data_IF_466535202456
#
_entry.id   IF_466535202456
#
_cell.length_a   1.000
_cell.length_b   1.000
_cell.length_c   1.000
_cell.angle_alpha   90.00
_cell.angle_beta   90.00
_cell.angle_gamma   90.00
#
_symmetry.space_group_name_H-M   'P 1'
#
loop_
_entity.id
_entity.type
_entity.pdbx_description
1 polymer ?
#
# COMPACT_ATOMS: atom_id res chain seq x y z
N UNK A 1 -3.55 -3.10 -18.55
CA UNK A 1 -3.76 -3.65 -19.69
C UNK A 1 -3.73 -2.14 -20.50
N UNK A 2 -2.88 -1.62 -21.33
CA UNK A 2 -2.86 -0.53 -22.33
C UNK A 2 -3.77 -0.46 -23.47
N UNK A 3 -4.39 0.63 -22.99
CA UNK A 3 -5.47 1.11 -24.50
C UNK A 3 -4.94 0.92 -25.78
N UNK A 4 -5.66 -0.03 -26.46
CA UNK A 4 -4.94 -0.04 -28.00
C UNK A 4 -5.25 1.49 -28.78
N UNK A 5 -6.15 2.38 -28.28
CA UNK A 5 -6.23 3.56 -29.01
C UNK A 5 -5.29 4.60 -28.41
N UNK A 6 -4.57 4.60 -27.18
CA UNK A 6 -3.13 5.26 -27.22
C UNK A 6 -2.32 4.62 -27.68
N UNK A 7 -1.63 3.38 -28.20
CA UNK A 7 -0.77 2.80 -28.73
C UNK A 7 -0.98 3.04 -30.14
N UNK A 8 -2.02 3.08 -30.86
CA UNK A 8 -2.27 3.94 -32.22
C UNK A 8 -2.43 5.19 -32.43
N UNK A 9 -2.38 5.99 -31.51
CA UNK A 9 -1.98 7.58 -31.57
C UNK A 9 -1.38 8.02 -31.30
N UNK A 10 0.27 6.99 -31.30
CA UNK A 10 1.39 7.25 -30.29
C UNK A 10 1.57 8.12 -29.01
N UNK A 11 0.34 8.44 -27.97
CA UNK A 11 0.18 9.03 -27.07
C UNK A 11 1.24 8.31 -26.74
N UNK A 12 1.96 9.44 -25.41
CA UNK A 12 2.85 8.77 -24.86
C UNK A 12 2.21 8.03 -23.25
N UNK A 13 2.36 7.25 -22.73
CA UNK A 13 1.94 7.01 -21.01
C UNK A 13 2.87 7.26 -20.37
N UNK A 14 2.11 7.30 -18.78
CA UNK A 14 2.75 7.45 -17.69
C UNK A 14 2.39 6.15 -16.62
N UNK A 15 3.71 5.09 -16.46
CA UNK A 15 3.56 4.47 -15.46
C UNK A 15 3.27 5.29 -13.97
N UNK A 16 2.48 5.21 -13.11
CA UNK A 16 1.79 5.69 -11.88
C UNK A 16 2.93 5.61 -10.62
N UNK A 17 2.80 6.54 -9.99
CA UNK A 17 4.00 6.46 -8.51
C UNK A 17 3.33 4.60 -7.75
N UNK A 18 2.78 4.17 -8.05
CA UNK A 18 2.33 2.66 -7.73
C UNK A 18 3.38 1.65 -7.94
N UNK A 19 3.40 2.21 -9.69
CA UNK A 19 4.31 1.11 -10.33
C UNK A 19 3.57 0.29 -11.23
N UNK A 20 4.08 -0.51 -12.18
CA UNK A 20 2.94 -1.35 -12.88
C UNK A 20 3.75 -2.65 -12.58
N UNK A 21 3.11 -3.83 -13.50
CA UNK A 21 3.99 -5.50 -13.39
C UNK A 21 4.59 -5.23 -14.68
N UNK A 22 5.61 -6.10 -14.51
CA UNK A 22 6.31 -6.74 -15.73
C UNK A 22 5.91 -7.04 -17.28
N UNK A 23 4.58 -7.35 -16.89
CA UNK A 23 3.37 -7.89 -18.09
C UNK A 23 3.24 -6.01 -18.90
N UNK A 24 2.91 -5.31 -17.93
CA UNK A 24 2.66 -4.04 -18.61
C UNK A 24 3.87 -2.98 -19.12
N UNK A 25 5.11 -3.80 -18.61
CA UNK A 25 6.65 -2.82 -18.95
C UNK A 25 7.14 -3.70 -20.26
N UNK A 26 6.90 -4.82 -20.49
CA UNK A 26 7.08 -6.17 -21.77
C UNK A 26 6.08 -5.42 -22.69
N UNK A 27 4.82 -5.32 -22.74
CA UNK A 27 3.23 -4.73 -23.80
C UNK A 27 4.04 -3.62 -23.92
N UNK A 28 4.09 -2.40 -23.43
CA UNK A 28 4.69 -0.81 -23.67
C UNK A 28 5.89 -1.08 -24.08
N UNK A 29 6.72 -2.05 -24.34
CA UNK A 29 7.69 -2.01 -25.33
C UNK A 29 7.74 -2.82 -26.21
N UNK A 30 6.99 -3.79 -26.15
CA UNK A 30 7.06 -4.58 -27.33
C UNK A 30 5.81 -3.65 -28.69
N UNK A 31 4.90 -2.85 -28.12
CA UNK A 31 4.03 -1.77 -28.79
C UNK A 31 4.79 -0.29 -28.93
N UNK A 32 5.75 -0.42 -28.96
CA UNK A 32 7.22 0.77 -28.93
C UNK A 32 6.64 1.85 -28.70
N UNK A 33 5.58 2.24 -27.29
CA UNK A 33 5.36 2.73 -26.82
C UNK A 33 6.38 4.18 -26.09
N UNK A 34 6.24 5.23 -26.52
CA UNK A 34 6.96 6.37 -25.30
C UNK A 34 6.00 6.34 -24.01
N UNK A 35 7.27 5.62 -22.84
CA UNK A 35 6.68 5.77 -21.25
C UNK A 35 7.61 6.12 -20.81
N UNK A 36 6.76 7.40 -20.03
CA UNK A 36 7.33 8.17 -18.60
C UNK A 36 7.39 7.05 -17.29
N UNK A 37 8.35 6.74 -16.82
CA UNK A 37 8.22 6.23 -15.59
C UNK A 37 8.14 6.80 -14.50
N UNK A 38 7.18 7.36 -13.52
CA UNK A 38 6.80 7.85 -12.90
C UNK A 38 6.78 7.24 -11.24
N UNK A 39 6.93 5.72 -11.54
CA UNK A 39 7.08 4.82 -10.21
C UNK A 39 8.03 5.88 -8.86
N UNK A 40 7.04 5.64 -7.98
CA UNK A 40 8.03 5.99 -6.65
C UNK A 40 9.13 5.05 -6.46
N UNK A 41 10.13 5.97 -6.18
CA UNK A 41 11.51 5.36 -5.75
C UNK A 41 11.78 3.76 -4.78
N UNK A 42 10.96 4.14 -3.61
CA UNK A 42 10.19 3.29 -2.76
C UNK A 42 9.85 2.53 -3.29
N UNK A 43 8.65 2.52 -3.94
CA UNK A 43 7.94 1.17 -4.63
C UNK A 43 9.14 0.95 -5.78
N UNK A 44 10.09 0.97 -6.51
CA UNK A 44 10.51 0.44 -7.12
C UNK A 44 11.99 -0.17 -5.90
N UNK A 45 12.23 -0.01 -4.92
CA UNK A 45 12.72 -0.54 -3.93
C UNK A 45 12.54 -1.90 -3.98
N UNK A 46 11.02 -1.73 -3.52
CA UNK A 46 10.20 -3.12 -3.00
C UNK A 46 10.36 -4.29 -4.21
N UNK A 47 9.98 -3.60 -5.77
CA UNK A 47 10.02 -4.66 -6.85
C UNK A 47 11.82 -5.06 -6.87
N UNK A 48 12.36 -4.52 -6.82
CA UNK A 48 14.38 -5.02 -7.05
C UNK A 48 14.43 -5.67 -5.42
N UNK A 49 13.47 -5.95 -4.39
CA UNK A 49 13.51 -6.72 -3.06
C UNK A 49 13.10 -8.01 -3.30
N UNK A 50 12.14 -7.99 -3.82
CA UNK A 50 11.46 -8.70 -4.82
C UNK A 50 12.53 -10.23 -5.42
N UNK A 51 12.78 -9.73 -6.39
CA UNK A 51 13.56 -9.88 -7.37
C UNK A 51 14.72 -10.36 -6.59
N UNK A 52 15.52 -9.85 -5.44
CA UNK A 52 17.03 -9.86 -4.84
C UNK A 52 16.91 -11.25 -4.25
N UNK A 53 15.49 -11.25 -3.45
CA UNK A 53 15.30 -12.23 -2.34
C UNK A 53 14.67 -13.33 -3.15
N UNK A 54 14.21 -13.91 -4.25
CA UNK A 54 13.37 -14.48 -5.24
C UNK A 54 15.32 -15.18 -5.29
N UNK A 55 15.98 -14.59 -6.46
CA UNK A 55 17.13 -14.64 -6.69
C UNK A 55 18.12 -15.66 -5.09
N UNK A 56 17.65 -15.73 -3.72
CA UNK A 56 18.41 -15.77 -2.62
C UNK A 56 17.91 -16.99 -2.29
N UNK A 57 16.69 -17.27 -2.79
CA UNK A 57 16.03 -18.52 -2.59
C UNK A 57 14.88 -18.44 -1.59
N UNK A 58 14.29 -17.20 -1.26
CA UNK A 58 13.38 -17.03 0.14
C UNK A 58 11.89 -16.95 -0.99
N UNK A 59 11.35 -17.29 -0.34
CA UNK A 59 9.45 -17.00 0.18
C UNK A 59 9.48 -15.95 0.28
N UNK A 60 8.34 -14.96 -0.23
CA UNK A 60 8.47 -13.60 0.06
C UNK A 60 6.96 -13.64 0.81
N UNK A 61 6.30 -12.99 2.06
CA UNK A 61 5.25 -12.80 2.87
C UNK A 61 4.83 -11.29 2.53
N UNK A 62 4.38 -10.86 1.74
CA UNK A 62 4.13 -9.99 1.36
C UNK A 62 2.55 -8.71 1.81
N UNK A 63 2.43 -8.12 2.75
CA UNK A 63 1.24 -7.40 3.95
C UNK A 63 1.10 -6.22 2.46
N UNK A 64 0.04 -6.66 1.99
CA UNK A 64 -0.34 -5.57 1.01
C UNK A 64 -2.31 -5.67 0.74
N UNK A 65 -2.91 -4.72 0.16
CA UNK A 65 -4.24 -4.97 0.04
C UNK A 65 -4.85 -5.25 -1.50
N UNK A 66 -5.06 -6.63 -1.52
CA UNK A 66 -5.23 -7.11 -2.67
C UNK A 66 -6.25 -6.16 -3.41
N UNK A 67 -5.76 -6.39 -4.92
CA UNK A 67 -6.50 -5.31 -6.16
C UNK A 67 -6.08 -4.04 -6.23
N UNK A 68 -5.01 -3.88 -5.21
CA UNK A 68 -4.27 -2.47 -5.03
C UNK A 68 -3.32 -2.83 -6.33
N UNK A 69 -2.79 -1.36 -6.98
CA UNK A 69 -2.06 -1.42 -8.30
C UNK A 69 -0.42 -1.98 -7.56
N UNK A 70 0.01 -0.53 -6.89
CA UNK A 70 1.28 -1.47 -6.09
C UNK A 70 1.32 -2.95 -5.55
N UNK A 71 0.35 -3.25 -5.18
CA UNK A 71 0.33 -5.09 -4.70
C UNK A 71 0.01 -5.72 -5.94
N UNK A 72 -0.51 -5.53 -7.03
CA UNK A 72 -0.58 -6.01 -8.19
C UNK A 72 0.52 -6.38 -9.15
N UNK A 73 1.41 -4.79 -9.01
CA UNK A 73 2.81 -4.93 -9.76
C UNK A 73 3.74 -5.91 -8.72
N UNK A 74 3.64 -6.01 -7.73
CA UNK A 74 4.50 -6.34 -6.40
C UNK A 74 4.61 -7.79 -6.78
N UNK A 75 3.40 -8.23 -6.65
CA UNK A 75 3.10 -9.74 -6.70
C UNK A 75 3.73 -10.65 -8.04
N UNK A 76 3.30 -9.85 -9.20
CA UNK A 76 3.70 -10.17 -10.06
C UNK A 76 4.65 -10.26 -10.75
N UNK A 77 5.68 -9.71 -9.84
CA UNK A 77 7.53 -9.86 -10.27
C UNK A 77 7.83 -11.23 -9.99
N UNK A 78 7.16 -12.13 -9.15
CA UNK A 78 6.86 -13.33 -9.05
C UNK A 78 6.05 -13.96 -8.16
N UNK A 79 5.34 -14.17 -8.67
CA UNK A 79 3.78 -14.81 -8.87
C UNK A 79 4.00 -15.93 -7.98
N UNK A 80 5.16 -16.76 -8.01
CA UNK A 80 4.99 -17.85 -7.59
C UNK A 80 6.11 -18.20 -6.28
N UNK A 81 6.63 -16.98 -5.65
CA UNK A 81 7.20 -16.93 -4.40
C UNK A 81 6.57 -15.87 -3.69
N UNK A 82 5.54 -14.96 -4.18
CA UNK A 82 5.26 -13.78 -3.88
C UNK A 82 3.62 -14.06 -2.52
N UNK A 83 3.84 -14.21 -1.63
CA UNK A 83 2.18 -14.73 -1.32
C UNK A 83 1.77 -13.60 0.04
N UNK A 84 0.94 -12.61 -1.16
CA UNK A 84 0.06 -11.53 -0.80
C UNK A 84 -0.63 -11.58 0.53
N UNK A 85 -0.83 -11.12 1.89
CA UNK A 85 -1.97 -11.53 2.93
C UNK A 85 -2.57 -9.60 3.36
N UNK A 86 -3.28 -9.90 3.89
CA UNK A 86 -4.13 -8.33 4.06
C UNK A 86 -3.97 -8.24 5.48
N UNK A 87 -4.18 -9.28 6.38
CA UNK A 87 -4.99 -9.79 7.72
C UNK A 87 -3.92 -10.41 8.56
N UNK A 88 -3.54 -10.26 9.81
CA UNK A 88 -3.76 -10.99 10.89
C UNK A 88 -4.32 -12.63 10.77
N UNK A 89 -5.33 -12.55 10.17
CA UNK A 89 -6.31 -13.92 9.98
C UNK A 89 -5.98 -14.96 8.28
N UNK A 90 -4.89 -13.80 8.20
CA UNK A 90 -4.65 -14.55 6.70
C UNK A 90 -3.46 -15.12 6.82
N UNK A 91 -2.94 -15.19 8.43
CA UNK A 91 -1.48 -15.95 8.36
C UNK A 91 -1.39 -17.48 8.44
N UNK A 92 -2.92 -17.94 9.17
CA UNK A 92 -3.30 -19.25 9.39
C UNK A 92 -3.35 -20.07 7.71
N UNK A 93 -3.35 -19.31 6.48
CA UNK A 93 -3.40 -19.94 5.14
C UNK A 93 -2.36 -20.22 5.02
N UNK A 94 -1.31 -19.52 5.28
CA UNK A 94 0.54 -19.66 4.88
C UNK A 94 1.35 -21.10 5.97
N UNK A 95 1.64 -21.78 4.92
CA UNK A 95 2.36 -23.39 5.19
C UNK A 95 3.63 -23.06 4.84
N UNK A 96 4.32 -22.96 5.58
CA UNK A 96 6.09 -23.00 4.94
C UNK A 96 6.67 -23.56 6.01
N UNK A 97 7.71 -24.65 5.64
CA UNK A 97 8.07 -25.66 6.35
C UNK A 97 9.39 -24.51 7.40
N UNK A 98 10.24 -25.01 8.89
CA UNK A 98 10.93 -24.73 9.14
C UNK A 98 12.60 -24.26 8.41
N UNK A 99 12.82 -24.83 7.31
CA UNK A 99 13.89 -24.64 6.68
C UNK A 99 13.50 -23.61 5.37
N UNK A 100 12.63 -23.56 5.42
CA UNK A 100 12.00 -22.28 3.95
C UNK A 100 12.62 -21.15 4.41
N UNK A 101 13.28 -20.05 3.63
CA UNK A 101 13.66 -18.98 3.88
C UNK A 101 12.51 -17.93 3.67
N UNK A 102 12.49 -17.70 4.72
CA UNK A 102 11.13 -16.41 4.38
C UNK A 102 11.73 -14.79 4.77
N UNK A 103 10.91 -13.97 3.90
CA UNK A 103 11.17 -12.46 4.47
C UNK A 103 9.86 -11.73 3.86
N UNK A 104 9.81 -10.68 4.79
CA UNK A 104 8.28 -10.13 5.03
C UNK A 104 8.86 -8.54 4.30
N UNK A 105 8.02 -8.48 3.30
CA UNK A 105 7.75 -7.02 2.46
C UNK A 105 6.30 -6.24 2.83
N UNK A 106 6.47 -5.44 2.58
CA UNK A 106 5.05 -4.44 2.60
C UNK A 106 4.58 -3.51 1.76
N UNK A 107 3.25 -3.23 1.55
CA UNK A 107 2.84 -2.15 0.82
C UNK A 107 3.27 -0.61 1.80
N UNK A 108 3.58 0.36 0.89
CA UNK A 108 4.43 1.13 1.18
C UNK A 108 3.43 2.19 1.77
N UNK A 109 1.94 2.30 1.39
CA UNK A 109 0.83 2.97 1.93
C UNK A 109 -0.11 2.44 3.25
N UNK A 110 0.66 1.63 3.73
CA UNK A 110 -0.24 0.69 4.62
C UNK A 110 -0.21 1.46 6.13
N UNK A 111 -1.33 1.42 6.90
CA UNK A 111 -0.92 1.66 8.16
C UNK A 111 -0.25 1.07 8.98
N UNK A 112 0.78 2.00 9.57
CA UNK A 112 2.10 1.33 10.66
C UNK A 112 1.24 0.25 11.92
N UNK A 113 0.26 0.79 12.35
CA UNK A 113 -0.38 -0.14 13.64
C UNK A 113 -1.15 -1.16 12.94
N UNK A 114 -1.67 -1.04 11.87
CA UNK A 114 -2.30 -2.26 11.55
C UNK A 114 -1.04 -3.42 10.65
N UNK A 115 -0.16 -3.05 10.59
CA UNK A 115 0.98 -3.78 9.95
C UNK A 115 1.75 -4.40 10.91
N UNK A 116 1.63 -4.09 12.35
CA UNK A 116 2.37 -4.31 13.67
C UNK A 116 1.78 -5.29 13.89
N UNK A 117 0.30 -5.69 14.29
CA UNK A 117 -0.23 -6.85 14.48
C UNK A 117 0.09 -7.74 13.75
N UNK A 118 0.09 -7.62 12.24
CA UNK A 118 0.08 -8.83 10.88
C UNK A 118 1.31 -9.34 11.20
N UNK A 119 2.48 -8.62 11.69
CA UNK A 119 4.15 -8.63 12.15
C UNK A 119 3.78 -9.51 13.58
N UNK A 120 3.67 -9.10 14.21
CA UNK A 120 3.62 -9.91 15.35
C UNK A 120 2.59 -11.48 14.88
N UNK A 121 1.57 -11.34 14.33
CA UNK A 121 1.14 -12.51 14.21
C UNK A 121 1.93 -13.69 13.22
N UNK A 122 2.65 -13.06 12.01
CA UNK A 122 3.22 -13.79 11.41
C UNK A 122 4.83 -14.10 12.10
N UNK A 123 5.30 -13.45 13.25
CA UNK A 123 6.62 -14.15 13.94
C UNK A 123 6.14 -15.06 14.91
N UNK A 124 4.79 -14.91 15.45
CA UNK A 124 4.88 -16.11 16.36
C UNK A 124 4.27 -17.05 15.65
N UNK A 125 4.19 -17.52 14.34
CA UNK A 125 3.95 -18.51 13.62
C UNK A 125 5.34 -18.73 12.96
N UNK A 126 5.62 -18.01 12.53
CA UNK A 126 7.14 -18.18 12.09
C UNK A 126 8.25 -17.15 12.69
N UNK A 127 8.84 -18.28 13.41
CA UNK A 127 9.91 -16.97 14.55
C UNK A 127 11.10 -16.93 13.80
N UNK A 128 11.36 -17.92 12.34
CA UNK A 128 12.78 -17.12 11.51
C UNK A 128 12.18 -16.39 10.57
N UNK A 129 11.01 -15.86 10.23
CA UNK A 129 10.79 -14.64 9.46
C UNK A 129 11.78 -13.92 9.50
N UNK A 130 12.61 -13.08 8.14
CA UNK A 130 13.44 -12.09 8.44
C UNK A 130 12.69 -11.11 7.73
N UNK A 131 13.10 -9.66 8.16
CA UNK A 131 12.81 -8.18 7.97
C UNK A 131 13.84 -7.75 7.17
N UNK A 132 13.58 -6.94 6.21
CA UNK A 132 14.32 -6.12 5.52
C UNK A 132 15.03 -5.10 6.78
N UNK A 133 16.17 -4.42 6.38
CA UNK A 133 16.40 -3.60 7.78
C UNK A 133 15.80 -2.36 7.79
N UNK A 134 15.39 -1.69 6.86
CA UNK A 134 14.35 -0.83 6.68
C UNK A 134 13.11 -0.99 6.14
N UNK A 135 12.28 -0.28 7.38
CA UNK A 135 10.31 -0.26 6.55
C UNK A 135 10.13 -0.11 5.09
N UNK A 136 9.37 -0.83 4.47
CA UNK A 136 8.69 -0.22 3.27
C UNK A 136 7.69 0.27 3.31
N UNK A 137 7.01 0.92 4.71
CA UNK A 137 6.28 1.68 4.77
C UNK A 137 7.04 2.84 4.66
N UNK A 138 6.52 4.17 3.79
CA UNK A 138 7.07 5.16 2.75
C UNK A 138 7.22 6.04 4.23
N UNK A 139 8.21 6.95 4.63
CA UNK A 139 8.06 8.18 5.10
C UNK A 139 7.19 8.83 5.55
N UNK A 140 6.48 8.98 4.38
CA UNK A 140 5.61 10.40 4.24
C UNK A 140 4.46 9.84 4.45
N UNK A 141 4.20 8.71 4.44
CA UNK A 141 2.89 7.67 5.11
C UNK A 141 2.89 8.00 6.63
N UNK A 142 3.99 7.33 7.07
CA UNK A 142 4.19 7.55 8.75
C UNK A 142 4.07 8.55 9.20
N UNK A 143 4.68 9.71 8.73
CA UNK A 143 4.71 11.24 8.72
C UNK A 143 3.09 11.92 8.92
N UNK A 144 2.75 11.36 8.05
CA UNK A 144 1.08 12.04 7.59
C UNK A 144 0.52 11.26 8.80
N UNK A 145 0.65 10.01 8.89
CA UNK A 145 -0.23 8.95 10.28
C UNK A 145 -0.14 9.83 11.43
N UNK A 146 1.20 10.09 11.87
CA UNK A 146 1.51 10.80 12.85
C UNK A 146 1.10 11.94 13.08
N UNK A 147 1.26 12.72 12.40
CA UNK A 147 0.33 14.12 11.91
C UNK A 147 -1.12 14.22 12.18
N UNK A 148 -1.77 13.20 11.69
CA UNK A 148 -3.13 12.95 11.42
C UNK A 148 -3.45 12.57 13.09
N UNK A 149 -2.62 11.84 13.82
CA UNK A 149 -2.60 11.15 15.04
C UNK A 149 -3.09 12.11 16.10
N UNK A 150 -2.20 13.23 15.95
CA UNK A 150 -1.91 14.26 16.58
C UNK A 150 -3.12 15.78 16.55
N UNK A 151 -3.77 15.49 15.28
CA UNK A 151 -4.86 16.39 14.86
C UNK A 151 -5.69 16.00 15.74
N UNK A 152 -6.50 14.00 15.55
CA UNK A 152 -7.27 13.71 16.20
C UNK A 152 -7.34 13.87 17.63
N UNK A 153 -6.48 13.94 18.18
CA UNK A 153 -6.52 14.11 19.79
C UNK A 153 -7.21 15.25 20.06
N UNK A 154 -6.95 16.31 19.17
CA UNK A 154 -7.25 17.71 19.66
C UNK A 154 -8.90 18.27 18.72
N UNK A 155 -9.34 17.27 18.02
CA UNK A 155 -10.45 17.65 17.17
C UNK A 155 -11.32 16.68 17.68
N UNK A 156 -12.99 17.24 17.08
CA UNK A 156 -14.32 16.60 17.38
C UNK A 156 -14.32 16.20 15.93
N UNK A 157 -13.46 16.96 14.74
CA UNK A 157 -14.18 16.50 13.46
C UNK A 157 -12.53 16.54 12.52
N UNK A 158 -12.59 15.26 12.13
CA UNK A 158 -11.73 15.30 11.22
C UNK A 158 -12.00 15.01 9.50
N UNK A 159 -11.62 15.87 8.37
CA UNK A 159 -11.61 15.35 6.85
C UNK A 159 -11.03 15.21 6.21
N UNK A 160 -10.62 14.31 5.64
CA UNK A 160 -9.08 14.21 5.23
C UNK A 160 -10.05 14.37 3.53
N UNK A 161 -9.34 15.22 2.99
CA UNK A 161 -9.03 15.83 1.05
C UNK A 161 -8.26 14.39 0.19
N UNK A 162 -9.10 14.05 -0.47
CA UNK A 162 -8.30 12.69 -1.22
C UNK A 162 -9.27 11.84 -2.03
N UNK A 163 -8.77 10.97 -2.99
CA UNK A 163 -9.32 9.95 -3.75
C UNK A 163 -9.88 9.02 -2.84
N UNK A 164 -11.23 8.55 -3.56
CA UNK A 164 -11.50 7.28 -2.69
C UNK A 164 -10.82 6.01 -3.55
N UNK A 165 -10.02 6.34 -4.33
CA UNK A 165 -8.70 5.85 -4.89
C UNK A 165 -7.71 5.30 -4.30
N UNK A 166 -7.63 6.62 -3.27
CA UNK A 166 -6.13 6.48 -3.02
C UNK A 166 -5.63 6.05 -2.12
N UNK A 167 -5.05 4.62 -1.24
CA UNK A 167 -5.30 3.84 -0.54
C UNK A 167 -4.80 5.15 0.72
N UNK A 168 -3.42 6.00 0.63
CA UNK A 168 -2.86 7.04 1.78
C UNK A 168 -4.34 7.60 2.00
N UNK A 169 -5.49 7.97 1.42
CA UNK A 169 -6.32 8.86 1.48
C UNK A 169 -7.45 8.47 2.68
N UNK A 170 -8.08 7.28 2.36
CA UNK A 170 -8.13 6.27 2.88
C UNK A 170 -7.84 5.36 4.33
N UNK A 171 -6.80 5.14 4.23
CA UNK A 171 -6.16 5.08 5.69
C UNK A 171 -5.56 6.20 6.70
N UNK A 172 -5.52 7.17 6.09
CA UNK A 172 -5.51 8.88 6.60
C UNK A 172 -6.98 9.04 7.50
N UNK A 173 -8.12 8.72 7.03
CA UNK A 173 -9.07 8.46 7.70
C UNK A 173 -9.64 7.73 8.59
N UNK A 174 -8.94 6.29 8.11
CA UNK A 174 -9.18 4.97 8.70
C UNK A 174 -8.07 5.48 10.71
N UNK A 175 -7.12 6.44 10.58
CA UNK A 175 -6.65 6.56 11.58
C UNK A 175 -7.00 7.90 12.42
N UNK A 176 -7.55 8.70 11.74
CA UNK A 176 -7.96 9.80 11.93
C UNK A 176 -9.41 9.35 12.90
N UNK A 177 -10.41 8.35 12.60
CA UNK A 177 -11.67 7.67 13.52
C UNK A 177 -11.28 7.08 14.37
N UNK A 178 -9.81 6.56 14.37
CA UNK A 178 -9.43 5.90 15.22
C UNK A 178 -8.65 6.64 16.36
N UNK A 179 -8.14 7.39 16.21
CA UNK A 179 -8.01 8.78 17.33
C UNK A 179 -8.80 9.19 17.89
N UNK A 180 -9.99 9.67 17.05
CA UNK A 180 -11.02 10.35 17.28
C UNK A 180 -11.99 9.35 18.39
N UNK A 181 -12.11 7.77 18.20
CA UNK A 181 -12.72 6.94 18.72
C UNK A 181 -14.13 7.47 19.25
N UNK A 182 -14.75 7.21 20.23
CA UNK A 182 -16.66 7.63 19.91
C UNK A 182 -16.30 8.90 20.18
N UNK A 183 -15.41 10.37 20.43
CA UNK A 183 -15.43 11.56 20.68
C UNK A 183 -16.58 11.96 19.67
N UNK A 184 -15.96 12.04 18.28
CA UNK A 184 -15.77 12.73 17.06
C UNK A 184 -16.06 11.65 16.08
N UNK A 185 -16.14 11.77 14.90
CA UNK A 185 -16.04 11.26 13.36
C UNK A 185 -14.82 12.01 12.49
N UNK A 186 -14.66 10.93 11.86
CA UNK A 186 -13.66 10.67 10.27
C UNK A 186 -14.29 10.77 9.01
N UNK A 187 -14.29 11.86 8.38
CA UNK A 187 -14.68 11.83 6.95
C UNK A 187 -13.33 12.15 5.53
N UNK A 188 -14.01 11.70 4.65
CA UNK A 188 -13.20 11.82 3.41
C UNK A 188 -13.47 12.34 2.53
N UNK A 189 -13.51 13.26 1.78
CA UNK A 189 -14.25 14.03 0.44
C UNK A 189 -13.01 13.90 -0.72
N UNK A 190 -13.95 13.71 -1.90
CA UNK A 190 -12.99 14.38 -2.87
C UNK A 190 -12.36 15.55 -3.32
N UNK A 191 -13.59 16.44 -2.94
CA UNK A 191 -13.56 17.91 -3.02
C UNK A 191 -14.69 18.41 -2.03
N UNK A 192 -14.88 20.01 -1.95
CA UNK A 192 -15.41 20.54 -1.45
C UNK A 192 -17.25 20.34 -1.37
N UNK A 193 -17.36 19.83 -2.66
CA UNK A 193 -18.82 19.33 -3.29
C UNK A 193 -19.45 18.24 -2.40
N UNK A 194 -18.87 17.85 -1.67
CA UNK A 194 -18.98 16.13 -1.03
C UNK A 194 -19.32 17.05 0.91
N UNK A 195 -18.76 17.66 0.99
CA UNK A 195 -18.93 17.95 2.65
C UNK A 195 -20.41 18.17 2.83
N UNK A 196 -20.73 18.05 3.73
CA UNK A 196 -21.85 17.65 4.62
C UNK A 196 -21.88 19.04 5.57
N UNK A 197 -22.72 20.10 5.44
CA UNK A 197 -22.94 21.02 6.20
C UNK A 197 -22.86 20.54 7.79
N UNK A 198 -23.99 19.49 8.03
CA UNK A 198 -23.90 18.89 8.86
C UNK A 198 -23.52 17.86 9.76
N UNK A 199 -22.01 17.86 9.21
CA UNK A 199 -20.92 17.10 9.67
C UNK A 199 -20.56 18.01 10.98
N UNK A 200 -20.70 19.32 10.74
CA UNK A 200 -19.65 19.99 11.56
C UNK A 200 -20.62 21.07 12.70
N UNK A 201 -22.59 20.77 12.46
CA UNK A 201 -22.83 21.07 13.44
C UNK A 201 -22.46 20.64 14.96
N UNK A 202 -22.81 21.98 16.13
CA UNK A 202 -22.61 21.35 17.47
C UNK A 202 -21.04 21.29 17.77
N UNK A 203 -19.75 21.06 16.66
CA UNK A 203 -18.71 21.18 17.03
C UNK A 203 -18.16 22.12 17.23
N UNK A 204 -16.61 22.43 18.33
CA UNK A 204 -15.89 22.91 19.11
C UNK A 204 -14.69 23.52 18.14
N UNK A 205 -14.33 22.56 17.36
CA UNK A 205 -12.80 22.39 17.03
C UNK A 205 -12.61 21.22 15.68
#
# INVERSE_FOLDING_TARGET
EIPDAAAEAGIPIVFSAHGVSPAVKAEAAARGMHVVDATCPLVSKVHREVLRFVKEGYEIIYIGHKGHDEAVGVVEESPEHVHLIEHASDVDSLDFQPDTKLVLLTQTTLSVDETAGTITALKARFPWLEMPPNSDICYATSNRQAAVKLVAEQADCVVIVGSANSSNSVRLMEVAQEGLGERGKAYRVDDASELDPAWLEGLES
#
